data_IF_040480962860
#
_entry.id   IF_040480962860
#
_cell.length_a   1.000
_cell.length_b   1.000
_cell.length_c   1.000
_cell.angle_alpha   90.00
_cell.angle_beta   90.00
_cell.angle_gamma   90.00
#
_symmetry.space_group_name_H-M   'P 1'
#
loop_
_entity.id
_entity.type
_entity.pdbx_description
1 polymer ?
#
# COMPACT_ATOMS: atom_id res chain seq x y z
N UNK A 1 -2.35 -20.75 -13.74
CA UNK A 1 -0.78 -19.98 -13.12
C UNK A 1 0.33 -20.67 -12.89
N UNK A 2 1.53 -20.33 -13.43
CA UNK A 2 2.96 -20.49 -12.88
C UNK A 2 3.13 -19.96 -11.89
N UNK A 3 3.14 -18.73 -12.17
CA UNK A 3 3.52 -17.22 -10.84
C UNK A 3 2.91 -16.83 -10.07
N UNK A 4 2.61 -16.53 -9.00
CA UNK A 4 1.88 -15.86 -8.35
C UNK A 4 2.70 -14.50 -7.25
N UNK A 5 2.13 -13.30 -7.56
CA UNK A 5 2.35 -12.24 -6.75
C UNK A 5 1.29 -11.87 -5.75
N UNK A 6 1.34 -11.67 -4.73
CA UNK A 6 0.75 -11.79 -4.16
C UNK A 6 0.63 -9.80 -3.29
N UNK A 7 -0.29 -8.86 -3.11
CA UNK A 7 -0.44 -7.85 -2.63
C UNK A 7 0.10 -7.63 -1.05
N UNK A 8 -0.15 -8.74 -0.50
CA UNK A 8 -0.04 -8.67 0.55
C UNK A 8 0.48 -10.57 1.01
N UNK A 9 0.51 -10.78 2.41
CA UNK A 9 1.67 -12.04 3.23
C UNK A 9 0.00 -13.03 3.31
N UNK A 10 -1.40 -12.39 3.68
CA UNK A 10 -2.14 -13.46 3.80
C UNK A 10 -2.66 -14.67 3.09
N UNK A 11 -2.78 -13.57 1.32
CA UNK A 11 -2.95 -15.08 0.72
C UNK A 11 -2.12 -15.76 0.57
N UNK A 12 -0.34 -15.60 0.05
CA UNK A 12 0.47 -16.18 -0.04
C UNK A 12 0.77 -17.12 1.00
N UNK A 13 0.39 -17.00 2.08
CA UNK A 13 0.32 -17.94 3.58
C UNK A 13 -0.63 -18.68 3.31
N UNK A 14 -2.03 -18.59 2.48
CA UNK A 14 -2.73 -19.46 2.88
C UNK A 14 -2.63 -20.20 1.44
N UNK A 15 -1.99 -20.09 0.74
CA UNK A 15 -1.69 -20.79 -0.21
C UNK A 15 -0.26 -22.02 -0.03
N UNK A 16 0.78 -21.10 0.70
CA UNK A 16 1.61 -22.22 1.43
C UNK A 16 1.23 -22.99 2.52
N UNK A 17 0.05 -23.07 3.49
CA UNK A 17 -0.43 -23.72 3.93
C UNK A 17 -1.30 -25.07 3.55
N UNK A 18 -1.63 -24.81 2.32
CA UNK A 18 -2.43 -25.61 1.64
C UNK A 18 -1.14 -26.58 0.68
N UNK A 19 -0.13 -25.94 0.91
CA UNK A 19 1.26 -26.69 -0.06
C UNK A 19 0.91 -26.55 -1.38
N UNK A 20 0.59 -25.68 -1.60
CA UNK A 20 0.53 -25.09 -3.13
C UNK A 20 1.42 -24.39 -4.56
N UNK A 21 2.63 -24.14 -3.24
CA UNK A 21 3.94 -23.23 -3.35
C UNK A 21 4.75 -24.40 -3.51
N UNK A 22 5.99 -23.97 -4.50
CA UNK A 22 6.95 -25.04 -4.69
C UNK A 22 8.01 -23.81 -3.92
N UNK A 23 8.45 -24.96 -2.84
CA UNK A 23 9.39 -25.06 -1.45
C UNK A 23 10.57 -23.89 -2.08
N UNK A 24 10.86 -23.37 -1.36
CA UNK A 24 12.27 -22.74 -1.14
C UNK A 24 11.90 -21.10 -2.79
N UNK A 25 10.83 -20.98 -3.06
CA UNK A 25 10.56 -20.13 -4.24
C UNK A 25 9.81 -18.83 -3.72
N UNK A 26 9.43 -19.04 -2.54
CA UNK A 26 8.46 -17.81 -1.72
C UNK A 26 9.47 -16.82 -1.22
N UNK A 27 9.68 -15.72 -1.97
CA UNK A 27 10.30 -14.50 -1.46
C UNK A 27 9.54 -13.45 -1.44
N UNK A 28 10.04 -12.02 -0.48
CA UNK A 28 9.20 -11.06 -0.42
C UNK A 28 9.76 -10.39 -1.57
N UNK A 29 9.29 -9.83 -2.80
CA UNK A 29 9.67 -9.25 -4.02
C UNK A 29 10.03 -7.66 -3.90
N UNK A 30 9.20 -6.99 -3.33
CA UNK A 30 9.00 -5.69 -3.60
C UNK A 30 8.35 -5.59 -2.33
N UNK A 31 8.49 -3.98 -1.57
CA UNK A 31 7.61 -3.61 -0.38
C UNK A 31 6.73 -2.12 -1.57
N UNK A 32 5.66 -2.15 -0.68
CA UNK A 32 5.28 -0.29 -0.55
C UNK A 32 5.42 0.49 0.24
N UNK A 33 5.04 1.63 0.04
CA UNK A 33 4.84 2.75 1.70
C UNK A 33 3.60 3.16 1.32
N UNK A 34 2.58 3.32 2.77
CA UNK A 34 1.69 4.41 3.01
C UNK A 34 1.98 5.90 2.94
N UNK A 35 1.36 6.47 1.90
CA UNK A 35 1.92 7.94 2.13
C UNK A 35 0.29 8.89 2.30
N UNK A 36 0.28 9.75 3.22
CA UNK A 36 -0.80 11.12 3.35
C UNK A 36 -0.85 11.85 2.11
N UNK A 37 -1.82 12.05 1.02
CA UNK A 37 -1.71 12.59 0.03
C UNK A 37 -2.79 13.67 0.74
N UNK A 38 -2.99 14.94 -0.39
CA UNK A 38 -3.72 16.02 0.19
C UNK A 38 -4.49 16.88 -1.61
N UNK A 39 -5.52 16.89 -1.25
CA UNK A 39 -5.84 17.46 -2.99
C UNK A 39 -5.97 18.75 -3.05
N UNK A 40 -5.44 19.63 -4.13
CA UNK A 40 -4.92 20.35 -4.94
C UNK A 40 -5.45 21.32 -4.05
N UNK A 41 -4.47 22.39 -3.43
CA UNK A 41 -4.95 23.79 -2.69
C UNK A 41 -4.92 23.68 -1.37
N UNK A 42 -4.73 22.18 -1.07
CA UNK A 42 -5.02 21.89 0.50
C UNK A 42 -3.66 22.61 1.22
N UNK A 43 -3.04 23.17 2.19
CA UNK A 43 -1.99 24.02 2.47
C UNK A 43 -1.68 23.47 3.63
N UNK A 44 -1.77 21.70 3.94
CA UNK A 44 -0.69 20.95 5.23
C UNK A 44 0.82 20.45 4.30
N UNK A 45 1.43 20.04 5.44
CA UNK A 45 2.41 20.41 5.32
C UNK A 45 3.37 19.03 6.01
N UNK A 46 2.30 18.26 7.37
CA UNK A 46 3.01 17.19 7.96
C UNK A 46 1.48 16.39 8.25
N UNK A 47 1.76 15.25 9.14
CA UNK A 47 0.65 14.49 9.81
C UNK A 47 0.02 14.92 11.18
N UNK A 48 0.72 16.32 11.14
CA UNK A 48 -0.09 16.59 12.53
C UNK A 48 -0.97 17.47 12.31
N UNK A 49 -0.45 18.14 10.97
CA UNK A 49 -2.29 19.08 10.64
C UNK A 49 -3.39 18.22 10.30
N UNK A 50 -3.49 17.07 10.66
CA UNK A 50 -4.96 16.28 10.59
C UNK A 50 -5.38 16.81 11.60
N UNK A 51 -5.38 17.36 12.64
CA UNK A 51 -5.57 17.71 14.06
C UNK A 51 -6.43 19.47 13.63
N UNK A 52 -5.90 20.00 12.62
CA UNK A 52 -5.90 21.25 12.49
C UNK A 52 -7.38 21.41 11.80
N UNK A 53 -8.21 22.82 11.71
CA UNK A 53 -9.11 23.25 11.22
C UNK A 53 -9.11 23.44 9.82
N UNK A 54 -7.97 22.82 9.30
CA UNK A 54 -8.05 23.51 8.02
C UNK A 54 -8.25 21.48 7.34
N UNK A 55 -8.16 20.86 7.53
CA UNK A 55 -8.66 19.61 7.68
C UNK A 55 -9.95 19.01 7.90
N UNK A 56 -11.08 19.03 7.30
CA UNK A 56 -12.59 18.24 7.86
C UNK A 56 -12.86 16.69 7.36
N UNK A 57 -12.79 16.38 6.29
CA UNK A 57 -12.72 15.38 5.87
C UNK A 57 -11.04 14.61 5.02
N UNK A 58 -11.06 13.74 6.06
CA UNK A 58 -9.92 12.42 5.94
C UNK A 58 -10.40 11.34 5.49
N UNK A 59 -9.81 11.01 4.32
CA UNK A 59 -10.53 9.41 3.50
C UNK A 59 -9.23 8.26 3.87
N UNK A 60 -9.73 7.23 4.14
CA UNK A 60 -9.66 6.05 4.98
C UNK A 60 -10.21 4.80 3.80
N UNK A 61 -9.32 3.70 3.61
CA UNK A 61 -9.80 2.61 3.40
C UNK A 61 -10.60 1.70 4.50
N UNK A 62 -11.73 1.20 4.40
CA UNK A 62 -12.47 0.54 5.43
C UNK A 62 -11.49 -0.41 6.33
N UNK A 63 -10.94 -0.04 7.31
CA UNK A 63 -9.79 -1.31 8.06
C UNK A 63 -10.45 -2.21 7.96
N UNK A 64 -11.50 -2.99 7.86
CA UNK A 64 -11.38 -4.27 8.19
C UNK A 64 -11.75 -4.87 6.73
N UNK A 65 -11.99 -4.62 6.09
CA UNK A 65 -11.56 -4.81 4.34
C UNK A 65 -11.03 -4.40 3.62
N UNK A 66 -10.46 -3.91 4.00
CA UNK A 66 -9.44 -2.56 3.01
C UNK A 66 -8.01 -2.40 3.12
N UNK A 67 -6.82 -3.33 2.86
CA UNK A 67 -5.59 -3.58 3.50
C UNK A 67 -5.03 -2.23 3.75
N UNK A 68 -4.88 -1.47 3.16
CA UNK A 68 -4.47 0.23 2.63
C UNK A 68 -5.18 0.95 4.13
N UNK A 69 -6.55 0.86 4.43
CA UNK A 69 -7.28 1.00 5.51
C UNK A 69 -7.02 0.77 6.91
N UNK A 70 -6.60 -0.40 7.08
CA UNK A 70 -6.10 -1.28 8.37
C UNK A 70 -4.85 -0.56 8.22
N UNK A 71 -3.34 -0.19 7.34
CA UNK A 71 -2.21 0.36 7.75
C UNK A 71 -2.83 1.86 8.48
N UNK A 72 -3.95 2.57 7.66
CA UNK A 72 -3.81 3.99 8.16
C UNK A 72 -4.39 4.03 9.56
N UNK A 73 -5.43 2.62 10.10
CA UNK A 73 -5.46 2.65 11.34
C UNK A 73 -4.74 2.45 12.10
N UNK A 74 -3.67 1.51 11.84
CA UNK A 74 -2.92 1.35 13.02
C UNK A 74 -1.66 2.42 12.88
N UNK A 75 -1.35 3.29 12.40
CA UNK A 75 -0.57 4.66 12.18
C UNK A 75 -1.66 5.73 12.93
N UNK A 76 -2.76 5.80 12.74
CA UNK A 76 -3.32 6.84 13.47
C UNK A 76 -3.72 6.20 14.82
N UNK A 77 -3.71 4.90 15.56
CA UNK A 77 -3.97 4.78 16.60
C UNK A 77 -2.41 4.34 17.27
N UNK A 78 -1.35 4.04 16.76
CA UNK A 78 0.03 4.14 16.99
C UNK A 78 0.52 6.01 17.66
N UNK A 79 -0.26 7.06 16.56
CA UNK A 79 0.47 8.07 17.15
C UNK A 79 -0.59 8.72 17.81
N UNK A 80 -1.69 8.29 18.38
CA UNK A 80 -2.50 8.57 19.41
C UNK A 80 -3.41 9.60 18.71
N UNK A 81 -3.32 9.84 17.61
CA UNK A 81 -4.62 10.91 17.14
C UNK A 81 -5.96 10.87 16.59
N UNK A 82 -6.01 9.25 16.20
CA UNK A 82 -7.60 8.72 16.01
C UNK A 82 -8.31 8.96 16.70
N UNK A 83 -8.40 9.16 17.84
CA UNK A 83 -9.70 9.67 18.78
C UNK A 83 -10.03 10.98 18.48
N UNK A 84 -9.09 12.15 18.86
CA UNK A 84 -8.56 13.22 17.98
C UNK A 84 -9.59 13.96 16.59
N UNK A 85 -9.73 12.98 15.93
CA UNK A 85 -9.82 12.98 14.33
C UNK A 85 -10.93 12.21 13.88
N UNK A 86 -11.70 11.41 14.75
CA UNK A 86 -12.41 10.50 14.44
C UNK A 86 -13.81 10.81 13.91
N UNK A 87 -14.03 12.26 13.99
CA UNK A 87 -15.36 12.98 13.28
C UNK A 87 -14.95 13.47 11.85
N UNK A 88 -13.77 13.59 11.40
CA UNK A 88 -13.46 13.57 10.00
C UNK A 88 -13.06 12.55 9.39
N UNK A 89 -12.79 11.23 9.59
CA UNK A 89 -13.01 9.96 9.05
C UNK A 89 -14.09 9.52 7.90
N UNK A 90 -14.22 9.28 6.57
CA UNK A 90 -14.63 9.13 5.97
C UNK A 90 -13.78 7.50 5.05
N UNK A 91 -14.95 6.50 5.25
CA UNK A 91 -14.28 5.57 4.98
C UNK A 91 -15.00 5.03 3.21
N UNK A 92 -13.87 4.51 2.74
CA UNK A 92 -14.14 4.27 1.14
C UNK A 92 -13.92 2.86 1.30
N UNK A 93 -14.53 1.75 0.08
CA UNK A 93 -14.36 0.29 0.12
C UNK A 93 -13.56 -0.07 -1.30
N UNK A 94 -12.43 1.07 -1.18
CA UNK A 94 -10.84 0.39 -1.45
C UNK A 94 -10.14 1.44 -1.83
N UNK A 95 -9.06 1.65 -1.90
CA UNK A 95 -7.90 2.09 -1.96
C UNK A 95 -8.09 3.53 -3.18
N UNK A 96 -8.42 3.15 -4.65
CA UNK A 96 -8.25 3.91 -5.45
C UNK A 96 -9.66 4.48 -5.53
N UNK A 97 -10.74 4.63 -4.77
CA UNK A 97 -12.11 5.75 -4.14
C UNK A 97 -11.49 6.21 -3.09
N UNK A 98 -10.57 6.06 -2.20
CA UNK A 98 -9.80 7.36 -1.06
C UNK A 98 -8.92 8.41 -2.23
N UNK A 99 -8.19 7.82 -3.25
CA UNK A 99 -7.63 8.50 -4.11
C UNK A 99 -8.38 9.68 -5.02
N UNK A 100 -9.52 8.74 -5.72
CA UNK A 100 -10.69 9.46 -6.21
C UNK A 100 -11.28 10.71 -5.65
N UNK A 101 -11.47 10.33 -4.21
CA UNK A 101 -12.13 11.55 -3.45
C UNK A 101 -11.08 12.73 -3.09
N UNK A 102 -10.09 11.68 -2.87
CA UNK A 102 -9.09 13.51 -2.47
C UNK A 102 -8.58 14.21 -4.25
N UNK A 103 -8.65 13.62 -4.95
CA UNK A 103 -8.15 14.17 -6.48
C UNK A 103 -9.25 14.81 -6.76
N UNK A 104 -10.14 14.87 -6.28
CA UNK A 104 -11.96 15.55 -6.66
C UNK A 104 -12.04 16.50 -5.98
N UNK A 105 -11.24 16.46 -4.78
CA UNK A 105 -11.70 17.80 -3.62
C UNK A 105 -12.93 17.60 -2.56
N UNK A 106 -13.21 15.85 -3.09
CA UNK A 106 -14.15 15.50 -1.96
C UNK A 106 -13.81 14.76 -0.47
N UNK A 107 -12.34 14.60 -0.37
CA UNK A 107 -12.22 14.61 0.94
C UNK A 107 -10.54 15.53 0.89
N UNK A 108 -10.25 16.57 2.00
CA UNK A 108 -9.25 17.12 1.97
C UNK A 108 -7.66 16.30 1.77
N UNK A 109 -8.14 15.53 2.52
CA UNK A 109 -6.66 14.42 2.54
C UNK A 109 -7.08 12.87 2.45
N UNK A 110 -6.29 11.98 2.55
CA UNK A 110 -6.30 10.73 2.55
C UNK A 110 -5.03 9.62 2.46
N UNK A 111 -4.80 9.11 3.06
CA UNK A 111 -4.07 7.53 3.85
C UNK A 111 -4.17 6.69 1.97
N UNK A 112 -3.26 6.83 0.98
CA UNK A 112 -3.12 5.61 -0.35
C UNK A 112 -1.63 5.03 0.06
N UNK A 113 -1.43 3.97 -1.20
CA UNK A 113 0.10 3.81 -1.14
C UNK A 113 0.63 4.73 -1.93
N UNK A 114 2.16 4.26 -1.78
CA UNK A 114 2.74 5.74 -2.60
C UNK A 114 2.80 5.54 -4.27
N UNK A 115 2.37 4.01 -4.69
CA UNK A 115 1.82 3.47 -6.09
C UNK A 115 1.21 4.17 -6.85
N UNK A 116 0.00 4.02 -6.17
CA UNK A 116 -1.16 4.58 -6.42
C UNK A 116 -1.23 6.43 -6.11
N UNK A 117 -0.58 7.07 -4.98
CA UNK A 117 -0.26 8.54 -5.13
C UNK A 117 0.59 9.12 -6.65
N UNK A 118 1.75 8.19 -6.86
CA UNK A 118 2.39 8.70 -8.40
C UNK A 118 1.55 8.29 -9.54
N UNK A 119 0.21 7.72 -9.53
CA UNK A 119 -0.40 7.40 -10.77
C UNK A 119 -1.30 8.46 -11.17
N UNK A 120 -1.05 9.54 -10.01
CA UNK A 120 -2.19 10.88 -9.95
C UNK A 120 -1.44 11.88 -9.70
N UNK A 121 -1.50 12.95 -11.13
CA UNK A 121 -1.08 14.30 -10.84
C UNK A 121 -2.03 15.31 -9.97
N UNK A 122 -3.18 14.72 -9.20
CA UNK A 122 -4.75 15.25 -9.01
C UNK A 122 -4.23 15.89 -7.49
N UNK A 123 -3.09 15.05 -6.82
CA UNK A 123 -3.12 15.03 -5.28
C UNK A 123 -1.27 15.32 -5.21
N UNK A 124 -1.40 15.83 -3.68
CA UNK A 124 0.32 16.40 -3.61
C UNK A 124 0.32 15.30 -2.35
N UNK A 125 1.80 14.28 -2.29
CA UNK A 125 2.04 13.75 -1.55
C UNK A 125 2.35 14.63 0.19
N UNK A 126 2.12 14.53 0.79
CA UNK A 126 1.81 15.13 1.81
C UNK A 126 3.56 15.04 2.58
N UNK A 127 3.33 13.61 3.39
CA UNK A 127 4.20 12.76 4.03
C UNK A 127 4.23 11.21 3.96
N UNK A 128 5.50 10.74 3.69
CA UNK A 128 5.40 8.89 3.37
C UNK A 128 5.18 8.69 5.20
N UNK A 129 3.89 8.07 5.49
CA UNK A 129 3.69 7.75 6.64
C UNK A 129 4.77 6.53 7.48
N UNK A 130 5.24 5.82 6.89
CA UNK A 130 5.82 4.91 7.30
C UNK A 130 7.12 5.57 7.97
N UNK A 131 7.80 6.47 7.66
CA UNK A 131 8.86 7.00 8.39
C UNK A 131 8.71 7.33 9.75
N UNK A 132 7.06 7.58 9.97
CA UNK A 132 6.87 8.40 11.18
C UNK A 132 6.21 7.61 11.80
N UNK A 133 5.98 6.11 11.61
CA UNK A 133 5.14 5.01 12.56
C UNK A 133 5.38 3.45 12.51
N UNK A 134 5.69 2.55 13.05
CA UNK A 134 5.24 1.38 13.24
C UNK A 134 4.29 0.70 12.94
N UNK A 135 3.71 0.85 11.70
CA UNK A 135 2.50 -0.31 11.01
C UNK A 135 3.69 -1.33 10.64
N UNK A 136 2.66 -2.57 10.25
CA UNK A 136 3.25 -4.16 9.69
C UNK A 136 3.58 -3.38 8.32
N UNK A 137 4.82 -4.01 7.97
CA UNK A 137 5.59 -3.93 6.43
C UNK A 137 4.64 -4.42 5.23
N UNK A 138 4.07 -3.63 4.24
CA UNK A 138 3.50 -4.10 3.33
C UNK A 138 4.48 -4.46 1.92
N UNK A 139 4.90 -5.94 2.57
CA UNK A 139 5.23 -6.08 1.41
C UNK A 139 4.57 -6.90 0.05
N UNK A 140 4.78 -7.25 -0.94
CA UNK A 140 4.22 -8.59 -1.96
C UNK A 140 5.15 -9.48 -2.05
N UNK A 141 4.58 -10.59 -2.07
CA UNK A 141 5.68 -12.00 -2.11
C UNK A 141 5.36 -12.15 -3.12
N UNK A 142 6.15 -12.98 -4.11
CA UNK A 142 6.16 -13.72 -4.95
C UNK A 142 6.48 -15.32 -5.05
N UNK A 143 5.94 -15.81 -5.72
CA UNK A 143 5.97 -17.80 -5.44
C UNK A 143 6.02 -18.53 -6.72
N UNK A 144 6.90 -19.66 -7.31
CA UNK A 144 6.14 -20.48 -8.77
C UNK A 144 5.13 -21.60 -7.46
N UNK A 145 4.31 -21.66 -8.57
CA UNK A 145 3.25 -22.67 -8.10
C UNK A 145 2.95 -24.07 -8.13
N UNK A 146 3.17 -24.75 -7.21
CA UNK A 146 3.35 -26.30 -7.15
C UNK A 146 3.21 -27.19 -8.07
N UNK A 147 1.93 -26.82 -8.89
CA UNK A 147 0.95 -27.81 -10.24
C UNK A 147 1.58 -27.01 -11.41
N UNK A 148 2.23 -26.17 -11.19
CA UNK A 148 2.41 -25.48 -12.84
C UNK A 148 3.22 -26.41 -13.61
N UNK A 149 3.23 -26.81 -15.38
CA UNK A 149 3.54 -27.63 -16.02
C UNK A 149 5.15 -26.42 -16.66
N UNK A 150 5.18 -25.21 -16.23
CA UNK A 150 6.26 -24.45 -16.90
C UNK A 150 7.28 -24.16 -15.58
N UNK A 151 7.33 -24.57 -14.46
CA UNK A 151 8.23 -24.13 -13.07
C UNK A 151 8.86 -23.77 -13.22
N UNK A 152 9.80 -24.36 -14.78
CA UNK A 152 11.49 -24.07 -14.67
C UNK A 152 11.53 -22.43 -15.17
N UNK A 153 10.40 -22.31 -16.03
CA UNK A 153 10.23 -20.88 -16.65
C UNK A 153 9.97 -20.10 -16.01
N UNK A 154 8.55 -20.15 -14.75
CA UNK A 154 8.36 -19.57 -13.81
C UNK A 154 9.20 -19.13 -13.21
N UNK A 155 10.28 -20.12 -12.39
CA UNK A 155 11.69 -19.65 -11.84
C UNK A 155 12.64 -18.65 -12.19
N UNK A 156 12.58 -19.24 -14.01
CA UNK A 156 13.47 -17.93 -14.63
C UNK A 156 12.98 -16.69 -14.41
N UNK A 157 11.85 -16.45 -14.92
CA UNK A 157 11.16 -15.52 -14.33
C UNK A 157 11.22 -14.81 -12.99
N UNK A 158 10.82 -15.29 -12.04
CA UNK A 158 10.90 -14.63 -10.58
C UNK A 158 12.16 -14.94 -10.79
N UNK A 159 13.51 -15.33 -10.44
CA UNK A 159 15.11 -15.02 -11.03
C UNK A 159 15.06 -13.51 -11.71
N UNK A 160 14.14 -13.17 -12.48
CA UNK A 160 14.34 -12.10 -13.15
C UNK A 160 14.01 -10.90 -12.76
N UNK A 161 12.66 -11.23 -11.92
CA UNK A 161 12.21 -10.07 -11.25
C UNK A 161 13.17 -9.38 -10.40
N UNK A 162 14.17 -10.36 -9.54
CA UNK A 162 15.07 -9.53 -8.80
C UNK A 162 16.27 -8.33 -9.12
N UNK A 163 16.53 -8.88 -10.38
CA UNK A 163 17.39 -8.24 -11.21
C UNK A 163 17.66 -6.53 -10.98
N UNK A 164 18.82 -6.09 -10.66
CA UNK A 164 18.68 -4.59 -11.05
C UNK A 164 17.45 -4.02 -12.27
N UNK A 165 18.12 -4.50 -13.51
CA UNK A 165 16.66 -3.92 -14.40
C UNK A 165 15.25 -4.12 -14.39
N UNK A 166 14.82 -5.24 -13.58
CA UNK A 166 13.29 -5.18 -12.78
C UNK A 166 13.32 -4.54 -11.58
N UNK A 167 14.06 -4.37 -10.74
CA UNK A 167 13.71 -3.15 -9.56
C UNK A 167 13.91 -2.04 -9.78
N UNK A 168 14.92 -1.91 -10.79
CA UNK A 168 14.62 -0.05 -11.16
C UNK A 168 12.64 0.21 -12.31
N UNK A 169 12.03 -0.52 -12.63
CA UNK A 169 11.00 -0.43 -12.79
C UNK A 169 9.81 -0.22 -11.68
N UNK A 170 10.10 -1.44 -10.98
CA UNK A 170 8.87 -1.53 -9.65
C UNK A 170 9.32 -0.05 -8.79
N UNK A 171 10.79 0.57 -8.60
CA UNK A 171 11.01 1.46 -7.97
C UNK A 171 10.53 3.10 -8.99
N UNK A 172 10.27 3.07 -10.18
CA UNK A 172 9.94 4.29 -11.04
C UNK A 172 8.32 3.77 -10.73
N UNK A 173 7.46 2.92 -10.12
CA UNK A 173 6.50 2.96 -9.49
C UNK A 173 5.96 3.10 -7.91
N UNK A 174 7.22 3.44 -7.04
CA UNK A 174 6.84 3.64 -6.03
C UNK A 174 7.17 2.32 -5.41
N UNK A 175 7.28 1.52 -6.26
CA UNK A 175 7.84 0.11 -4.57
C UNK A 175 9.43 0.25 -4.48
N UNK A 176 9.54 -0.03 -3.02
CA UNK A 176 10.82 -0.62 -2.37
C UNK A 176 11.51 -1.61 -3.20
N UNK A 177 12.93 -1.29 -3.23
CA UNK A 177 13.91 -3.45 -3.02
C UNK A 177 13.92 -3.93 -2.02
N UNK A 178 13.40 -4.62 -1.74
CA UNK A 178 13.92 -5.77 -0.26
C UNK A 178 15.64 -6.60 -0.15
#
# INVERSE_FOLDING_TARGET
>A
CDLFISAGQKQMNALKDEGLLVDDTTKDLVENSLVLVAANGIDITSFDDLKSDKVTHIAVGEPESVPAGKYADEVLTNTGIKDSISDKLVFAKDVKEVLAWVASGNADVGFVYLSDALSSDSVSIVENVDEVNNHSSITYPVSVIKDSTNADEAKKFEDFLFTDAAQKIFEKYGYKSV
#
